data_IF_955509222146
#
_entry.id   IF_955509222146
#
_cell.length_a   1.000
_cell.length_b   1.000
_cell.length_c   1.000
_cell.angle_alpha   90.00
_cell.angle_beta   90.00
_cell.angle_gamma   90.00
#
_symmetry.space_group_name_H-M   'P 1'
#
loop_
_entity.id
_entity.type
_entity.pdbx_description
1 polymer ?
#
# COMPACT_ATOMS: atom_id res chain seq x y z
N UNK A 1 -0.77 28.78 -5.12
CA UNK A 1 -1.18 27.78 -4.00
C UNK A 1 0.23 27.58 -3.41
N UNK A 2 -0.25 27.53 -1.92
CA UNK A 2 1.27 27.14 -1.50
C UNK A 2 1.70 25.62 -1.62
N UNK A 3 2.83 25.15 -1.30
CA UNK A 3 4.00 23.37 -1.69
C UNK A 3 2.95 22.81 -1.10
N UNK A 4 2.43 22.62 0.47
CA UNK A 4 2.10 22.32 1.50
C UNK A 4 0.42 21.45 0.53
N UNK A 5 -0.35 22.46 -0.17
CA UNK A 5 -1.30 22.36 -0.79
C UNK A 5 -1.37 21.44 -2.40
N UNK A 6 -0.44 22.48 -2.41
CA UNK A 6 -0.45 21.68 -4.62
C UNK A 6 0.45 20.14 -4.27
N UNK A 7 1.27 19.69 -3.65
CA UNK A 7 2.25 18.65 -3.60
C UNK A 7 1.26 17.27 -3.36
N UNK A 8 0.24 17.00 -1.85
CA UNK A 8 -0.27 16.54 -2.03
C UNK A 8 -1.48 15.84 -3.27
N UNK A 9 -2.11 16.99 -3.11
CA UNK A 9 -3.12 16.99 -4.66
C UNK A 9 -2.57 16.46 -5.57
N UNK A 10 -0.89 17.00 -6.51
CA UNK A 10 -0.73 16.53 -7.56
C UNK A 10 0.03 14.58 -7.25
N UNK A 11 0.42 14.30 -5.65
CA UNK A 11 0.42 13.04 -5.60
C UNK A 11 -0.75 12.20 -6.13
N UNK A 12 -2.18 12.76 -5.96
CA UNK A 12 -3.28 12.24 -5.59
C UNK A 12 -3.17 11.80 -7.18
N UNK A 13 -3.46 12.78 -8.07
CA UNK A 13 -3.33 13.15 -9.17
C UNK A 13 -2.95 12.00 -10.08
N UNK A 14 -1.31 11.73 -9.62
CA UNK A 14 -0.54 10.90 -10.61
C UNK A 14 -0.78 9.54 -10.02
N UNK A 15 -1.54 9.19 -8.70
CA UNK A 15 -1.57 7.70 -8.68
C UNK A 15 -2.68 7.41 -9.67
N UNK A 16 -3.89 7.87 -9.50
CA UNK A 16 -4.89 8.05 -10.50
C UNK A 16 -4.48 8.12 -12.15
N UNK A 17 -3.88 8.98 -12.44
CA UNK A 17 -3.47 8.90 -13.52
C UNK A 17 -2.67 7.71 -14.14
N UNK A 18 -1.95 7.23 -13.36
CA UNK A 18 -0.97 6.48 -13.20
C UNK A 18 -1.91 4.77 -13.58
N UNK A 19 -2.96 5.10 -12.66
CA UNK A 19 -3.82 3.65 -12.46
C UNK A 19 -4.68 3.71 -14.03
N UNK A 20 -5.44 4.93 -13.96
CA UNK A 20 -6.27 4.94 -15.46
C UNK A 20 -5.08 4.40 -16.77
N UNK A 21 -3.73 5.04 -16.73
CA UNK A 21 -3.36 4.87 -17.75
C UNK A 21 -2.66 2.77 -17.89
N UNK A 22 -2.59 2.30 -16.32
CA UNK A 22 -2.11 1.27 -16.47
C UNK A 22 -3.67 -0.16 -16.92
N UNK A 23 -4.59 0.68 -16.56
CA UNK A 23 -5.91 -0.36 -16.94
C UNK A 23 -5.93 -0.24 -18.32
N UNK A 24 -6.12 0.88 -19.26
CA UNK A 24 -6.33 1.12 -20.39
C UNK A 24 -5.25 0.07 -21.11
N UNK A 25 -4.12 0.23 -20.84
CA UNK A 25 -3.29 -0.66 -20.93
C UNK A 25 -3.44 -1.87 -20.88
N UNK A 26 -4.17 -2.49 -19.88
CA UNK A 26 -4.07 -3.44 -19.70
C UNK A 26 -5.07 -4.55 -20.41
N UNK A 27 -4.84 -6.08 -19.86
CA UNK A 27 -5.60 -7.20 -20.39
C UNK A 27 -7.08 -6.75 -21.08
N UNK A 28 -7.76 -7.45 -21.60
CA UNK A 28 -9.15 -7.45 -21.93
C UNK A 28 -9.77 -8.80 -22.30
N UNK A 29 -10.69 -8.64 -21.09
CA UNK A 29 -11.41 -8.11 -20.59
C UNK A 29 -10.94 -7.55 -19.26
N UNK A 30 -11.12 -6.65 -18.98
CA UNK A 30 -10.26 -5.72 -17.94
C UNK A 30 -10.34 -6.59 -16.25
N UNK A 31 -10.00 -7.49 -15.51
CA UNK A 31 -10.27 -8.19 -14.43
C UNK A 31 -10.15 -7.13 -13.73
N UNK A 32 -11.28 -7.58 -12.91
CA UNK A 32 -11.16 -6.23 -11.55
C UNK A 32 -10.21 -6.49 -10.54
N UNK A 33 -9.15 -7.35 -10.29
CA UNK A 33 -8.28 -7.63 -9.92
C UNK A 33 -6.95 -7.27 -10.27
N UNK A 34 -6.91 -6.80 -11.47
CA UNK A 34 -5.65 -6.15 -11.98
C UNK A 34 -6.04 -4.94 -11.96
N UNK A 35 -7.43 -4.15 -12.06
CA UNK A 35 -7.69 -3.09 -11.74
C UNK A 35 -7.58 -2.87 -10.09
N UNK A 36 -7.75 -3.68 -9.16
CA UNK A 36 -7.37 -3.05 -7.74
C UNK A 36 -5.94 -3.60 -7.62
N UNK A 37 -5.41 -4.08 -8.07
CA UNK A 37 -3.88 -4.06 -8.15
C UNK A 37 -2.53 -3.25 -8.30
N UNK A 38 -3.20 -2.79 -9.32
CA UNK A 38 -2.92 -1.52 -9.80
C UNK A 38 -2.98 -0.34 -9.21
N UNK A 39 -4.58 -0.20 -8.96
CA UNK A 39 -4.51 1.03 -7.74
C UNK A 39 -3.66 0.69 -6.57
N UNK A 40 -3.78 -0.52 -5.83
CA UNK A 40 -3.21 -0.54 -5.04
C UNK A 40 -1.45 0.27 -5.08
N UNK A 41 -0.95 -0.49 -6.04
CA UNK A 41 0.71 0.18 -6.47
C UNK A 41 0.52 1.27 -6.78
N UNK A 42 -0.55 2.21 -7.02
CA UNK A 42 -0.19 3.55 -7.19
C UNK A 42 -0.22 4.27 -6.27
N UNK A 43 -1.15 3.88 -5.27
CA UNK A 43 -1.64 4.49 -3.84
C UNK A 43 -0.37 4.16 -3.12
N UNK A 44 0.39 3.24 -3.29
CA UNK A 44 1.70 2.85 -2.45
C UNK A 44 2.91 3.49 -3.03
N UNK A 45 2.82 3.85 -4.33
CA UNK A 45 3.73 4.96 -4.66
C UNK A 45 3.98 6.29 -4.19
N UNK A 46 2.37 6.89 -4.86
CA UNK A 46 2.34 8.10 -4.83
C UNK A 46 1.92 9.13 -3.52
N UNK A 47 0.73 8.76 -2.90
CA UNK A 47 0.14 9.13 -1.69
C UNK A 47 1.28 8.73 0.07
N UNK A 48 1.15 7.44 -0.08
CA UNK A 48 2.43 6.83 0.72
C UNK A 48 3.48 7.01 0.36
N UNK A 49 4.18 6.46 -0.51
CA UNK A 49 5.81 6.56 -1.03
C UNK A 49 6.47 7.96 -1.02
N UNK A 50 5.97 8.76 -2.06
CA UNK A 50 6.77 9.70 -2.83
C UNK A 50 6.47 10.94 -1.96
N UNK A 51 4.90 11.28 -1.20
CA UNK A 51 4.49 12.06 -0.41
C UNK A 51 5.27 11.61 0.89
N UNK A 52 5.50 10.76 1.53
CA UNK A 52 6.27 10.90 2.58
C UNK A 52 7.50 10.80 2.58
N UNK A 53 8.33 10.84 1.42
CA UNK A 53 9.64 11.08 1.43
C UNK A 53 9.75 12.61 0.80
N UNK A 54 8.71 13.47 0.58
CA UNK A 54 8.75 14.45 0.16
C UNK A 54 8.86 15.47 1.78
N UNK A 55 7.58 14.91 2.32
CA UNK A 55 7.76 14.94 3.69
C UNK A 55 8.67 15.06 4.60
N UNK A 56 8.90 13.98 4.75
CA UNK A 56 10.80 13.80 5.44
C UNK A 56 11.52 15.07 5.48
N UNK A 57 11.70 15.08 3.53
CA UNK A 57 12.96 16.17 3.50
C UNK A 57 12.36 17.61 3.65
N UNK A 58 10.29 18.05 3.73
CA UNK A 58 10.32 18.85 4.40
C UNK A 58 10.58 19.26 5.43
N UNK A 59 10.32 18.38 6.79
CA UNK A 59 10.17 18.26 7.75
C UNK A 59 11.98 18.32 8.62
N UNK A 60 12.98 17.58 8.17
CA UNK A 60 14.32 17.48 8.36
C UNK A 60 15.39 18.62 7.82
N UNK A 61 14.86 19.00 6.81
CA UNK A 61 15.72 19.65 5.81
C UNK A 61 15.25 21.31 5.93
N UNK A 62 13.85 21.46 6.25
CA UNK A 62 13.25 22.88 6.08
C UNK A 62 12.59 22.58 7.22
N UNK A 63 12.76 22.49 8.35
CA UNK A 63 11.75 22.46 9.75
C UNK A 63 10.91 23.91 10.25
N UNK A 64 11.30 24.98 9.90
CA UNK A 64 10.94 26.00 10.11
C UNK A 64 10.15 26.50 9.33
N UNK A 65 9.97 26.26 7.79
CA UNK A 65 9.28 26.38 6.76
C UNK A 65 7.79 25.57 7.01
N UNK A 66 8.18 24.22 7.23
CA UNK A 66 7.14 23.20 7.42
C UNK A 66 6.32 23.22 9.15
N UNK A 67 6.57 24.02 10.05
CA UNK A 67 6.11 24.55 11.07
C UNK A 67 5.46 25.85 10.35
N UNK A 68 5.95 26.49 9.81
CA UNK A 68 4.92 27.99 9.74
C UNK A 68 4.08 27.50 9.06
N UNK A 69 3.82 26.62 7.74
CA UNK A 69 2.94 26.11 6.95
C UNK A 69 1.86 25.41 7.80
N UNK A 70 2.22 25.05 8.69
CA UNK A 70 1.25 24.07 9.81
C UNK A 70 0.65 25.34 10.31
N UNK A 71 1.70 26.66 10.91
CA UNK A 71 0.78 27.14 11.38
C UNK A 71 1.41 27.19 13.06
N UNK A 72 2.31 25.91 13.14
CA UNK A 72 3.24 25.62 14.43
C UNK A 72 4.02 26.52 14.79
N UNK A 73 4.78 26.64 16.02
CA UNK A 73 6.31 26.89 16.16
C UNK A 73 7.17 25.56 16.17
N UNK A 74 8.40 26.16 15.49
CA UNK A 74 9.42 25.23 15.59
C UNK A 74 9.82 24.90 16.69
N UNK A 75 9.81 23.01 16.41
CA UNK A 75 10.12 22.54 17.50
C UNK A 75 11.08 21.04 17.23
N UNK A 76 11.60 20.28 18.24
CA UNK A 76 12.13 19.17 17.54
C UNK A 76 11.12 17.67 17.06
N UNK A 77 10.23 17.89 17.33
CA UNK A 77 8.97 17.29 16.50
C UNK A 77 8.51 16.97 15.23
N UNK A 78 9.19 18.19 14.46
CA UNK A 78 9.56 18.41 13.03
C UNK A 78 10.08 16.95 12.57
N UNK A 79 11.46 16.86 13.20
CA UNK A 79 12.58 15.45 13.48
C UNK A 79 11.78 14.17 12.99
N UNK A 80 11.20 13.82 14.32
CA UNK A 80 10.26 12.85 15.00
C UNK A 80 9.15 12.77 13.54
N UNK A 81 8.28 13.62 13.24
CA UNK A 81 7.20 13.45 12.21
C UNK A 81 8.21 13.18 10.68
N UNK A 82 9.16 14.13 10.45
CA UNK A 82 9.87 14.23 9.25
C UNK A 82 10.89 12.24 9.18
N UNK A 83 11.12 12.16 10.10
CA UNK A 83 11.58 10.18 10.31
C UNK A 83 10.42 8.96 9.79
N UNK A 84 9.61 9.34 10.75
CA UNK A 84 8.17 8.28 10.80
C UNK A 84 7.93 8.53 8.98
N UNK A 85 7.42 9.35 8.80
CA UNK A 85 7.52 9.92 7.06
C UNK A 85 8.40 9.31 6.24
N UNK A 86 9.78 9.05 6.40
CA UNK A 86 10.61 8.26 5.97
C UNK A 86 10.32 6.73 5.97
N UNK A 87 10.14 6.41 6.73
CA UNK A 87 9.78 5.23 7.26
C UNK A 87 8.54 4.50 6.47
N UNK A 88 7.83 5.42 6.50
CA UNK A 88 6.30 5.17 5.84
C UNK A 88 6.71 5.33 4.37
N UNK A 89 7.49 6.18 4.02
CA UNK A 89 7.63 6.62 2.44
C UNK A 89 8.26 5.18 1.70
N UNK A 90 9.84 4.73 2.26
CA UNK A 90 10.33 3.66 1.92
C UNK A 90 9.74 2.20 1.86
N UNK A 91 8.83 2.23 2.87
CA UNK A 91 8.41 0.68 3.19
C UNK A 91 7.09 0.40 2.31
N UNK A 92 6.42 1.88 2.12
CA UNK A 92 5.64 2.03 0.75
C UNK A 92 5.94 2.15 -0.86
N UNK A 93 7.02 2.10 -1.06
CA UNK A 93 7.84 1.91 -1.80
C UNK A 93 8.39 0.72 -2.06
N UNK A 94 8.93 -0.30 -1.23
CA UNK A 94 8.96 -1.36 -1.01
C UNK A 94 7.81 -1.91 -1.47
N UNK A 95 7.00 -1.72 -0.72
CA UNK A 95 5.19 -2.76 -0.26
C UNK A 95 4.74 -2.32 -2.05
N UNK A 96 4.81 -1.37 -2.80
CA UNK A 96 4.11 -1.46 -4.45
C UNK A 96 4.43 -2.32 -4.87
N UNK A 97 5.52 -3.04 -5.03
CA UNK A 97 6.41 -4.03 -5.91
C UNK A 97 6.47 -5.26 -5.01
N UNK A 98 5.73 -5.45 -3.58
CA UNK A 98 6.00 -7.08 -3.06
C UNK A 98 5.01 -7.76 -3.16
N UNK A 99 4.91 -8.28 -1.84
CA UNK A 99 3.54 -9.46 -1.32
C UNK A 99 2.21 -8.54 -0.84
N UNK A 100 1.25 -8.86 -0.90
CA UNK A 100 0.17 -8.90 -0.03
C UNK A 100 0.35 -8.30 1.58
N UNK A 101 0.92 -9.48 2.25
CA UNK A 101 1.11 -8.98 3.51
C UNK A 101 2.67 -7.97 4.09
N UNK A 102 2.87 -7.54 3.21
CA UNK A 102 4.15 -6.36 3.39
C UNK A 102 2.95 -4.81 3.10
N UNK A 103 1.88 -5.38 2.00
CA UNK A 103 1.07 -4.32 2.00
C UNK A 103 0.48 -4.07 3.15
N UNK A 104 -0.16 -4.94 3.49
CA UNK A 104 -0.95 -4.91 4.84
C UNK A 104 -0.22 -4.26 6.04
N UNK A 105 0.83 -4.67 6.53
CA UNK A 105 1.66 -4.23 7.64
C UNK A 105 2.08 -2.75 6.88
N UNK A 106 2.33 -2.74 6.41
CA UNK A 106 2.56 -0.67 6.00
C UNK A 106 1.84 0.14 6.05
N UNK A 107 0.37 -0.46 5.06
CA UNK A 107 -1.12 0.41 5.68
C UNK A 107 -1.47 0.27 7.31
N UNK A 108 -0.97 -0.47 7.83
CA UNK A 108 -1.49 -0.70 8.92
C UNK A 108 -0.67 0.64 9.52
N UNK A 109 0.85 0.44 9.35
CA UNK A 109 1.66 1.89 9.65
C UNK A 109 1.22 3.26 9.71
N UNK A 110 1.04 3.32 8.03
CA UNK A 110 0.74 4.26 7.38
C UNK A 110 -0.86 4.74 8.33
N UNK A 111 -1.80 4.30 8.20
CA UNK A 111 -3.05 4.16 9.29
C UNK A 111 -3.04 5.09 10.35
N UNK A 112 -2.53 4.20 11.31
CA UNK A 112 -2.01 4.51 12.63
C UNK A 112 -1.15 6.23 12.70
N UNK A 113 -0.23 6.42 12.20
CA UNK A 113 0.28 7.68 11.74
C UNK A 113 -0.20 8.56 11.18
N UNK A 114 -1.14 8.50 9.71
CA UNK A 114 -1.81 9.49 9.03
C UNK A 114 -2.84 9.63 9.85
N UNK A 115 -4.00 8.84 10.36
CA UNK A 115 -5.28 8.91 11.30
C UNK A 115 -4.96 9.78 12.74
N UNK A 116 -3.95 9.59 13.17
CA UNK A 116 -3.30 10.36 14.48
C UNK A 116 -3.04 11.97 14.25
N UNK A 117 -2.39 11.81 12.88
CA UNK A 117 -1.89 13.43 12.30
C UNK A 117 -3.15 13.84 12.50
N UNK A 118 -4.06 13.59 11.57
CA UNK A 118 -5.61 13.97 11.39
C UNK A 118 -6.45 14.25 12.25
N UNK A 119 -6.41 13.59 13.11
CA UNK A 119 -6.43 13.40 14.61
C UNK A 119 -6.05 14.91 15.44
N UNK A 120 -4.58 15.15 15.26
CA UNK A 120 -4.16 16.17 15.76
C UNK A 120 -4.88 17.43 15.15
N UNK A 121 -4.87 17.45 13.34
CA UNK A 121 -5.29 18.66 12.88
C UNK A 121 -6.21 19.63 13.30
N UNK A 122 -7.65 18.53 13.28
CA UNK A 122 -8.71 18.74 14.03
C UNK A 122 -9.19 19.20 15.33
N UNK A 123 -8.02 18.24 15.69
CA UNK A 123 -8.12 18.71 17.32
C UNK A 123 -7.29 20.23 17.29
N UNK A 124 -6.82 20.85 16.43
CA UNK A 124 -6.12 22.38 16.64
C UNK A 124 -6.99 23.09 15.80
N UNK A 125 -7.68 23.09 14.95
CA UNK A 125 -8.63 22.97 14.02
C UNK A 125 -9.49 23.98 14.84
N UNK A 126 -10.32 22.80 16.29
CA UNK A 126 -11.57 23.39 17.12
C UNK A 126 -11.35 23.83 18.37
N UNK A 127 -9.64 23.44 18.87
CA UNK A 127 -9.45 24.85 20.25
C UNK A 127 -8.46 25.58 19.74
N UNK A 128 -8.28 25.80 18.43
CA UNK A 128 -7.16 26.85 18.24
C UNK A 128 -7.38 28.03 16.97
N UNK A 129 -8.58 27.61 16.24
CA UNK A 129 -9.35 27.53 14.77
C UNK A 129 -8.23 28.00 14.03
N UNK A 130 -6.96 27.26 13.73
CA UNK A 130 -5.93 27.44 13.03
C UNK A 130 -6.32 26.96 11.94
N UNK A 131 -6.74 27.31 10.64
CA UNK A 131 -6.83 26.94 9.25
C UNK A 131 -5.96 27.38 7.97
N UNK A 132 -4.58 27.53 8.90
CA UNK A 132 -3.32 27.77 7.96
C UNK A 132 -3.47 26.40 6.91
N UNK A 133 -2.80 26.47 5.94
CA UNK A 133 -2.60 25.70 4.67
C UNK A 133 -2.56 24.13 4.96
N UNK A 134 -1.14 23.86 5.72
CA UNK A 134 -0.58 22.48 6.16
C UNK A 134 -1.82 22.29 7.68
N UNK A 135 -2.56 22.49 8.08
CA UNK A 135 -3.31 22.14 9.11
C UNK A 135 -4.67 21.58 8.95
N UNK A 136 -5.65 22.43 7.98
CA UNK A 136 -6.66 22.56 7.52
C UNK A 136 -7.05 22.26 6.06
N UNK A 137 -5.79 22.08 5.03
CA UNK A 137 -5.99 21.87 3.52
C UNK A 137 -5.85 20.66 3.27
N UNK A 138 -5.39 20.37 2.03
CA UNK A 138 -5.23 18.94 1.66
C UNK A 138 -4.57 17.87 2.51
N UNK A 139 -3.82 17.99 3.09
CA UNK A 139 -3.17 17.40 4.12
C UNK A 139 -4.24 16.39 5.20
N UNK A 140 -4.67 17.32 5.83
CA UNK A 140 -5.72 16.96 6.82
C UNK A 140 -6.61 16.05 5.92
N UNK A 141 -7.23 16.33 4.48
CA UNK A 141 -7.97 15.13 3.61
C UNK A 141 -6.95 13.86 3.46
N UNK A 142 -6.28 14.14 2.69
CA UNK A 142 -5.14 12.78 2.85
C UNK A 142 -4.89 12.04 4.30
N UNK A 143 -4.85 12.73 5.15
CA UNK A 143 -4.91 12.00 6.31
C UNK A 143 -5.91 11.25 6.93
N UNK A 144 -6.97 11.15 6.22
CA UNK A 144 -8.19 10.00 6.38
C UNK A 144 -8.03 9.31 4.86
N UNK A 145 -8.03 10.03 3.81
CA UNK A 145 -8.33 9.54 2.49
C UNK A 145 -7.68 8.69 2.24
N UNK A 146 -6.22 8.83 2.04
CA UNK A 146 -5.37 8.17 2.63
C UNK A 146 -4.98 6.47 2.63
N UNK A 147 -5.43 6.35 4.30
CA UNK A 147 -5.67 4.75 5.04
C UNK A 147 -6.96 4.52 4.33
N UNK A 148 -8.24 5.11 4.32
CA UNK A 148 -9.20 4.30 4.00
C UNK A 148 -9.21 3.93 2.78
N UNK A 149 -8.56 4.41 1.40
CA UNK A 149 -8.56 3.99 0.43
C UNK A 149 -7.59 2.56 0.45
N UNK A 150 -6.50 2.79 0.88
CA UNK A 150 -5.27 1.71 0.98
C UNK A 150 -5.96 0.65 1.79
N UNK A 151 -6.55 0.86 3.17
CA UNK A 151 -6.95 -0.24 3.94
C UNK A 151 -8.34 -1.19 2.98
N UNK A 152 -9.23 -0.33 2.01
CA UNK A 152 -10.10 -0.83 1.07
C UNK A 152 -10.04 -1.21 0.16
N UNK A 153 -9.01 -1.21 -0.85
CA UNK A 153 -9.00 -1.98 -1.55
C UNK A 153 -7.76 -2.59 -1.25
N UNK A 154 -7.37 -3.12 0.00
CA UNK A 154 -6.47 -4.51 0.73
C UNK A 154 -7.43 -5.43 0.85
N UNK A 155 -8.75 -4.96 1.89
CA UNK A 155 -9.89 -5.71 1.71
C UNK A 155 -10.27 -6.28 0.30
N UNK A 156 -10.75 -5.13 -0.73
CA UNK A 156 -11.35 -5.73 -1.51
C UNK A 156 -9.92 -6.75 -2.65
N UNK A 157 -8.82 -6.57 -2.04
CA UNK A 157 -7.69 -7.02 -2.51
C UNK A 157 -7.37 -9.10 -1.77
N UNK A 158 -8.07 -8.83 -0.82
CA UNK A 158 -8.01 -10.09 0.00
C UNK A 158 -8.66 -11.31 -0.46
N UNK A 159 -9.66 -10.86 -1.14
CA UNK A 159 -10.76 -11.86 -1.70
C UNK A 159 -10.49 -13.09 -2.73
N UNK A 160 -9.02 -12.69 -3.18
CA UNK A 160 -8.29 -13.33 -4.23
C UNK A 160 -8.47 -14.92 -3.24
N UNK A 161 -9.15 -15.89 -4.44
CA UNK A 161 -8.35 -17.22 -4.44
C UNK A 161 -7.01 -17.28 -5.10
N UNK A 162 -6.70 -17.56 -4.10
CA UNK A 162 -4.48 -17.58 -4.49
C UNK A 162 -4.58 -19.23 -5.55
N UNK A 163 -4.81 -18.84 -7.22
CA UNK A 163 -4.88 -19.12 -7.82
C UNK A 163 -2.80 -18.94 -8.26
N UNK A 164 -2.42 -20.27 -7.50
CA UNK A 164 -0.99 -20.24 -8.19
C UNK A 164 -1.03 -20.62 -9.47
N UNK A 165 -0.79 -19.62 -9.83
CA UNK A 165 -0.64 -20.29 -11.79
C UNK A 165 0.37 -20.84 -11.44
N UNK A 166 0.37 -22.52 -11.51
CA UNK A 166 1.08 -23.45 -11.17
C UNK A 166 1.63 -23.42 -12.48
N UNK A 167 3.35 -22.63 -12.12
CA UNK A 167 4.49 -22.49 -13.32
C UNK A 167 4.21 -24.32 -14.08
N UNK A 168 4.60 -24.31 -15.63
CA UNK A 168 4.89 -25.12 -16.42
C UNK A 168 5.30 -26.33 -15.90
N UNK A 169 6.76 -26.08 -14.96
CA UNK A 169 7.09 -27.39 -14.10
C UNK A 169 6.63 -27.84 -13.08
N UNK A 170 5.75 -26.84 -12.31
CA UNK A 170 5.13 -27.53 -11.45
C UNK A 170 3.98 -28.41 -12.18
N UNK A 171 3.85 -28.15 -13.03
CA UNK A 171 2.66 -29.24 -13.88
C UNK A 171 3.13 -30.33 -13.90
N UNK A 172 4.02 -30.62 -14.65
CA UNK A 172 4.88 -31.41 -15.15
C UNK A 172 5.34 -32.09 -14.15
N UNK A 173 5.95 -31.24 -12.69
CA UNK A 173 6.36 -32.46 -11.55
C UNK A 173 4.85 -33.01 -10.99
N UNK A 174 3.73 -32.54 -11.00
CA UNK A 174 2.62 -33.30 -10.27
C UNK A 174 1.88 -34.07 -11.42
N UNK A 175 1.99 -34.40 -12.82
CA UNK A 175 2.03 -35.21 -13.49
C UNK A 175 2.58 -36.44 -13.66
N UNK A 176 3.88 -35.74 -13.20
CA UNK A 176 5.28 -37.44 -12.56
C UNK A 176 4.58 -37.76 -11.12
N UNK A 177 4.40 -36.73 -9.87
CA UNK A 177 4.43 -37.45 -9.09
C UNK A 177 2.62 -38.30 -9.24
N UNK A 178 1.68 -37.95 -9.62
CA UNK A 178 0.25 -38.83 -10.14
C UNK A 178 0.63 -40.31 -11.07
N UNK A 179 1.54 -39.71 -11.64
CA UNK A 179 1.72 -41.31 -12.45
C UNK A 179 2.54 -42.12 -11.63
N UNK A 180 3.46 -41.82 -10.73
CA UNK A 180 4.46 -42.88 -9.07
C UNK A 180 3.09 -42.93 -8.19
N UNK A 181 1.72 -42.16 -7.71
CA UNK A 181 0.92 -42.29 -6.91
C UNK A 181 0.29 -43.59 -7.53
N UNK A 182 0.02 -44.10 -8.63
CA UNK A 182 -0.58 -44.90 -9.06
C UNK A 182 -0.40 -45.77 -9.41
N UNK A 183 1.45 -45.85 -9.99
CA UNK A 183 2.35 -47.22 -9.73
C UNK A 183 2.53 -47.44 -8.09
N UNK A 184 2.22 -47.05 -7.62
CA UNK A 184 2.65 -47.22 -6.15
C UNK A 184 1.40 -48.19 -5.70
N UNK A 185 -0.15 -47.45 -5.83
CA UNK A 185 -0.89 -47.96 -5.66
C UNK A 185 -1.00 -49.26 -6.49
N UNK A 186 -1.00 -49.61 -7.53
CA UNK A 186 -1.10 -50.97 -8.55
C UNK A 186 0.03 -52.17 -7.87
N UNK A 187 0.92 -51.80 -7.26
CA UNK A 187 1.87 -52.31 -6.51
C UNK A 187 1.61 -52.62 -5.06
N UNK A 188 0.98 -52.07 -4.34
CA UNK A 188 0.10 -52.41 -3.13
C UNK A 188 -0.71 -53.27 -3.18
N UNK A 189 -1.56 -53.27 -4.23
CA UNK A 189 -2.65 -53.86 -4.61
C UNK A 189 -2.08 -55.23 -5.23
N UNK A 190 -1.15 -55.64 -5.80
CA UNK A 190 -0.66 -56.76 -6.37
C UNK A 190 0.41 -57.08 -4.67
N UNK A 191 0.46 -56.45 -4.60
CA UNK A 191 1.31 -57.26 -3.06
C UNK A 191 0.01 -58.11 -2.23
N UNK A 192 -0.89 -56.81 -1.91
CA UNK A 192 -1.90 -57.52 -1.27
C UNK A 192 -2.80 -58.99 -1.52
N UNK A 193 -2.52 -58.68 -2.74
CA UNK A 193 -3.35 -60.01 -3.57
C UNK A 193 -2.00 -61.64 -3.72
N UNK A 194 -0.92 -60.99 -3.56
CA UNK A 194 -0.02 -62.16 -3.11
C UNK A 194 0.03 -62.36 -2.05
N UNK A 195 -0.23 -61.69 -0.88
CA UNK A 195 -0.19 -62.02 0.59
C UNK A 195 -1.55 -63.07 1.02
N UNK A 196 -2.59 -62.54 0.68
CA UNK A 196 -3.54 -63.40 0.22
C UNK A 196 -3.87 -65.00 -0.13
N UNK A 197 -3.11 -65.05 -1.17
CA UNK A 197 -2.81 -66.23 -2.00
C UNK A 197 -1.61 -67.07 -0.63
#
# INVERSE_FOLDING_TARGET
MTQVALVPILAWVAAVACWGIAVWRGPRPIPRWFAVDRALRYIFIFPLGLLGIWAFVGHVMFPLRSAAAIGWQPSPFQFEVGYANLGIGLASLYAAFTTFYARVAVAIAASCFLVGAGIGHVHDIIAYGNLTAGNAGPILVTDFLTPMAALTLLILSARRPRRRLKSPDSQALEAEMEVARQAMRSYREALDRFVKS
#
